data_IF_418861764131
#
_entry.id   IF_418861764131
#
_cell.length_a   1.000
_cell.length_b   1.000
_cell.length_c   1.000
_cell.angle_alpha   90.00
_cell.angle_beta   90.00
_cell.angle_gamma   90.00
#
_symmetry.space_group_name_H-M   'P 1'
#
loop_
_entity.id
_entity.type
_entity.pdbx_description
1 polymer ?
#
# COMPACT_ATOMS: atom_id res chain seq x y z
N UNK A 1 12.67 21.28 -4.35
CA UNK A 1 11.89 21.49 -5.42
C UNK A 1 10.44 21.66 -5.35
N UNK A 2 10.39 23.20 -6.20
CA UNK A 2 8.33 23.04 -6.79
C UNK A 2 7.53 21.97 -6.75
N UNK A 3 6.68 22.06 -6.69
CA UNK A 3 5.70 20.45 -6.79
C UNK A 3 5.90 20.23 -8.29
N UNK A 4 5.93 19.27 -8.68
CA UNK A 4 5.77 18.56 -9.97
C UNK A 4 4.76 17.62 -10.37
N UNK A 5 3.93 17.45 -11.41
CA UNK A 5 3.34 16.54 -11.71
C UNK A 5 3.80 14.95 -11.71
N UNK A 6 4.55 14.76 -11.92
CA UNK A 6 5.47 13.38 -11.36
C UNK A 6 5.76 12.97 -9.98
N UNK A 7 5.32 13.56 -9.31
CA UNK A 7 4.79 13.72 -7.64
C UNK A 7 3.75 13.21 -7.41
N UNK A 8 2.89 13.46 -8.43
CA UNK A 8 1.19 12.75 -7.80
C UNK A 8 1.35 11.56 -7.29
N UNK A 9 2.08 10.49 -8.37
CA UNK A 9 2.01 8.99 -7.89
C UNK A 9 2.21 8.65 -6.69
N UNK A 10 3.25 9.35 -6.24
CA UNK A 10 4.19 8.83 -5.00
C UNK A 10 3.38 9.33 -3.86
N UNK A 11 2.51 10.67 -3.88
CA UNK A 11 1.29 11.43 -2.99
C UNK A 11 0.23 10.59 -3.03
N UNK A 12 -0.22 10.63 -4.09
CA UNK A 12 -1.59 9.43 -4.01
C UNK A 12 -1.10 8.18 -2.93
N UNK A 13 0.14 7.31 -3.63
CA UNK A 13 0.48 5.83 -2.81
C UNK A 13 0.39 6.70 -1.17
N UNK A 14 1.20 7.46 -0.63
CA UNK A 14 1.89 8.19 0.28
C UNK A 14 0.23 8.09 1.17
N UNK A 15 -0.46 8.83 0.60
CA UNK A 15 -1.69 8.86 1.11
C UNK A 15 -2.55 7.45 0.96
N UNK A 16 -3.03 6.79 0.48
CA UNK A 16 -3.99 5.61 0.10
C UNK A 16 -2.71 4.50 1.34
N UNK A 17 -1.87 4.26 1.45
CA UNK A 17 -1.16 4.39 2.88
C UNK A 17 -1.46 4.02 3.70
N UNK A 18 -1.31 5.60 4.44
CA UNK A 18 -1.40 6.27 5.60
C UNK A 18 -2.91 6.23 6.29
N UNK A 19 -4.14 6.76 5.05
CA UNK A 19 -5.46 6.46 5.23
C UNK A 19 -6.39 4.75 5.17
N UNK A 20 -5.63 4.52 4.20
CA UNK A 20 -6.59 3.30 4.14
C UNK A 20 -5.64 2.37 5.26
N UNK A 21 -4.02 2.89 5.86
CA UNK A 21 -3.89 1.67 7.15
C UNK A 21 -4.55 2.10 8.39
N UNK A 22 -4.96 3.39 8.24
CA UNK A 22 -5.78 4.44 9.69
C UNK A 22 -6.81 3.52 9.40
N UNK A 23 -8.24 3.37 8.25
CA UNK A 23 -9.71 2.70 8.21
C UNK A 23 -9.86 1.78 8.79
N UNK A 24 -8.89 0.63 9.31
CA UNK A 24 -9.12 -0.66 9.99
C UNK A 24 -8.47 -0.52 11.50
N UNK A 25 -8.00 0.51 11.54
CA UNK A 25 -7.47 0.94 13.25
C UNK A 25 -8.63 1.47 14.01
N UNK A 26 -9.21 2.36 13.44
CA UNK A 26 -10.15 3.24 14.07
C UNK A 26 -11.52 3.12 13.30
N UNK A 27 -11.83 2.45 12.52
CA UNK A 27 -13.49 2.06 12.27
C UNK A 27 -13.88 1.13 11.88
N UNK A 28 -13.61 0.11 11.15
CA UNK A 28 -14.20 -0.79 10.93
C UNK A 28 -13.26 -1.77 10.42
N UNK A 29 -12.47 -3.05 11.02
CA UNK A 29 -11.42 -4.00 10.84
C UNK A 29 -12.54 -4.92 9.81
N UNK A 30 -13.13 -5.47 10.15
CA UNK A 30 -14.20 -6.35 8.78
C UNK A 30 -14.89 -5.81 7.82
N UNK A 31 -15.25 -4.34 7.72
CA UNK A 31 -15.56 -3.92 6.57
C UNK A 31 -13.82 -3.20 5.48
N UNK A 32 -12.84 -3.49 6.12
CA UNK A 32 -11.70 -3.20 5.55
C UNK A 32 -11.27 -4.19 4.68
N UNK A 33 -11.40 -5.52 5.33
CA UNK A 33 -11.14 -6.47 5.43
C UNK A 33 -11.67 -6.79 3.97
N UNK A 34 -13.17 -7.03 3.82
CA UNK A 34 -13.66 -7.36 3.02
C UNK A 34 -13.38 -6.23 1.79
N UNK A 35 -13.29 -5.18 1.60
CA UNK A 35 -12.71 -3.95 0.61
C UNK A 35 -11.17 -4.64 0.30
N UNK A 36 -10.48 -4.97 0.67
CA UNK A 36 -9.48 -5.66 0.54
C UNK A 36 -9.47 -6.93 -0.32
N UNK A 37 -10.74 -7.50 -0.22
CA UNK A 37 -11.07 -8.70 -0.82
C UNK A 37 -10.78 -10.02 -0.06
N UNK A 38 -10.59 -9.95 1.41
CA UNK A 38 -10.82 -11.20 1.87
C UNK A 38 -12.12 -11.90 1.68
N UNK A 39 -12.30 -12.76 2.00
CA UNK A 39 -13.23 -13.73 2.25
C UNK A 39 -14.31 -13.13 4.02
N UNK A 40 -15.18 -13.49 3.53
CA UNK A 40 -16.10 -13.11 4.68
C UNK A 40 -15.82 -14.38 5.93
N UNK A 41 -15.57 -15.41 5.96
CA UNK A 41 -15.29 -16.37 6.57
C UNK A 41 -13.67 -15.37 7.57
N UNK A 42 -12.60 -15.07 6.77
CA UNK A 42 -11.52 -14.56 7.46
C UNK A 42 -11.77 -13.27 8.03
N UNK A 43 -12.51 -11.83 7.39
CA UNK A 43 -12.91 -10.73 7.81
C UNK A 43 -13.73 -10.78 8.78
N UNK A 44 -14.79 -11.63 8.91
CA UNK A 44 -15.32 -11.96 10.78
C UNK A 44 -14.90 -12.37 11.55
N UNK A 45 -13.24 -13.25 11.24
CA UNK A 45 -12.34 -13.73 12.35
C UNK A 45 -11.95 -12.92 13.31
N UNK A 46 -12.23 -13.27 14.81
CA UNK A 46 -10.97 -12.56 15.49
C UNK A 46 -9.72 -12.28 15.44
N UNK A 47 -9.18 -13.18 15.15
CA UNK A 47 -7.81 -13.57 14.87
C UNK A 47 -7.22 -12.79 13.55
N UNK A 48 -8.02 -12.67 12.00
CA UNK A 48 -7.83 -12.13 11.51
C UNK A 48 -7.86 -10.97 11.00
N UNK A 49 -8.81 -10.31 12.20
CA UNK A 49 -9.22 -8.97 12.25
C UNK A 49 -7.59 -8.02 13.11
N UNK A 50 -7.31 -9.16 13.96
CA UNK A 50 -6.38 -8.53 15.00
C UNK A 50 -4.82 -8.75 14.16
N UNK A 51 -4.71 -9.81 13.31
CA UNK A 51 -3.55 -10.02 12.66
C UNK A 51 -3.61 -8.44 11.37
N UNK A 52 -4.36 -7.99 10.85
CA UNK A 52 -5.32 -7.59 9.93
C UNK A 52 -4.75 -5.72 10.21
N UNK A 53 -5.04 -5.63 11.48
CA UNK A 53 -4.70 -4.06 12.42
C UNK A 53 -3.52 -4.12 12.77
N UNK A 54 -2.60 -4.93 13.26
CA UNK A 54 -1.41 -4.65 13.55
C UNK A 54 -0.47 -4.67 12.34
N UNK A 55 -0.93 -5.06 10.94
CA UNK A 55 -0.37 -5.21 9.62
C UNK A 55 -0.62 -3.77 8.80
N UNK A 56 -1.72 -2.99 9.11
CA UNK A 56 -2.60 -2.23 8.95
C UNK A 56 -1.65 -0.54 9.59
N UNK A 57 -1.24 -1.03 11.05
CA UNK A 57 -0.56 -0.19 11.34
C UNK A 57 0.82 0.32 10.92
N UNK A 58 0.96 -0.91 10.17
CA UNK A 58 2.85 -0.63 9.35
C UNK A 58 2.54 0.11 8.63
N UNK A 59 1.42 -0.20 7.89
CA UNK A 59 1.07 0.66 6.29
C UNK A 59 0.91 1.73 6.73
N UNK A 60 0.41 2.09 7.60
CA UNK A 60 0.12 3.41 8.09
C UNK A 60 1.27 4.12 8.36
N UNK A 61 2.55 3.89 8.75
CA UNK A 61 3.52 4.16 9.21
C UNK A 61 4.62 3.98 8.11
N UNK A 62 4.46 3.46 6.90
CA UNK A 62 5.16 3.50 5.75
C UNK A 62 4.09 4.66 5.00
N UNK A 63 3.37 5.11 4.89
CA UNK A 63 2.60 5.98 4.38
C UNK A 63 3.13 7.63 4.92
N UNK A 64 2.92 7.15 6.33
CA UNK A 64 4.01 8.55 7.00
C UNK A 64 5.38 8.67 6.52
N UNK A 65 5.92 7.94 6.53
CA UNK A 65 7.79 8.14 6.36
C UNK A 65 7.54 8.45 4.55
N UNK A 66 6.92 7.93 3.70
CA UNK A 66 6.51 8.28 2.70
C UNK A 66 6.23 10.30 2.46
N UNK A 67 5.65 10.25 3.16
CA UNK A 67 5.33 11.95 3.36
C UNK A 67 6.57 12.40 4.45
N UNK A 68 7.05 12.11 5.07
CA UNK A 68 8.63 13.20 5.68
C UNK A 68 9.46 13.06 4.73
N UNK A 69 9.85 11.18 4.08
CA UNK A 69 10.62 11.98 2.74
C UNK A 69 10.25 12.74 2.10
N UNK A 70 8.91 13.12 1.43
CA UNK A 70 8.68 14.02 0.61
C UNK A 70 8.76 15.21 0.77
N UNK A 71 8.35 16.01 2.27
CA UNK A 71 8.52 17.23 3.25
C UNK A 71 10.06 17.48 3.05
N UNK A 72 10.64 16.66 3.18
CA UNK A 72 12.60 16.46 3.62
C UNK A 72 13.05 17.00 2.16
N UNK A 73 12.28 16.55 0.94
CA UNK A 73 12.93 16.62 -0.35
C UNK A 73 13.79 15.46 -0.61
N UNK A 74 13.82 14.55 -0.11
CA UNK A 74 14.33 13.10 -0.62
C UNK A 74 13.61 12.16 -1.21
N UNK A 75 13.55 13.39 -2.89
CA UNK A 75 12.37 12.39 -3.91
C UNK A 75 13.07 10.41 -4.18
N UNK A 76 14.80 10.62 -3.97
CA UNK A 76 15.41 9.41 -4.29
C UNK A 76 15.02 8.55 -3.85
N UNK A 77 14.81 8.59 -2.22
CA UNK A 77 14.40 7.60 -1.46
C UNK A 77 13.07 7.23 -1.56
N UNK A 78 11.89 8.40 -1.70
CA UNK A 78 10.82 8.00 -1.43
C UNK A 78 10.75 6.92 -2.83
N UNK A 79 10.97 7.55 -4.45
CA UNK A 79 11.33 5.98 -5.00
C UNK A 79 11.62 4.70 -4.76
N UNK A 80 12.54 4.86 -3.71
CA UNK A 80 13.18 3.61 -3.42
C UNK A 80 12.09 3.05 -2.78
N UNK A 81 11.59 3.64 -1.63
CA UNK A 81 10.44 3.02 -1.22
C UNK A 81 9.29 3.09 -1.80
N UNK A 82 9.07 3.04 -2.97
CA UNK A 82 7.98 2.79 -3.77
C UNK A 82 8.17 1.52 -4.64
N UNK A 83 9.45 1.45 -4.88
CA UNK A 83 10.09 -0.10 -5.65
C UNK A 83 10.12 -0.75 -4.62
N UNK A 84 10.36 -0.76 -3.54
CA UNK A 84 10.69 -2.20 -2.28
C UNK A 84 8.68 -2.48 -2.24
N UNK A 85 7.78 -1.25 -2.10
CA UNK A 85 6.41 -1.43 -1.58
C UNK A 85 5.91 -2.08 -3.02
N UNK A 86 5.65 -1.60 -4.01
CA UNK A 86 5.60 -2.32 -5.04
C UNK A 86 5.71 -3.94 -5.29
N UNK A 87 7.03 -4.34 -5.41
CA UNK A 87 7.73 -5.21 -5.63
C UNK A 87 7.17 -6.27 -4.43
N UNK A 88 7.72 -5.97 -3.02
CA UNK A 88 7.64 -6.80 -1.69
C UNK A 88 6.12 -6.89 -1.43
N UNK A 89 4.91 -5.85 -1.38
CA UNK A 89 3.94 -5.96 -1.03
C UNK A 89 2.57 -6.30 -2.13
N UNK A 90 3.05 -5.27 -3.19
CA UNK A 90 2.17 -6.06 -4.59
C UNK A 90 2.21 -7.56 -4.46
N UNK A 91 3.55 -8.17 -4.78
CA UNK A 91 3.46 -9.54 -4.43
C UNK A 91 3.02 -10.62 -3.70
N UNK A 92 3.46 -10.09 -2.48
CA UNK A 92 2.54 -10.35 -1.29
C UNK A 92 0.86 -10.60 -1.29
N UNK A 93 0.22 -9.49 -1.67
CA UNK A 93 -0.50 -9.24 -2.03
C UNK A 93 -1.43 -9.92 -2.87
N UNK A 94 -0.63 -9.87 -4.47
CA UNK A 94 -1.04 -10.94 -5.15
C UNK A 94 -1.25 -12.48 -4.89
N UNK A 95 -0.11 -12.86 -3.99
CA UNK A 95 -0.01 -14.11 -3.72
C UNK A 95 -0.96 -14.57 -2.19
N UNK A 96 -1.31 -14.09 -1.63
CA UNK A 96 -2.53 -13.75 -0.66
C UNK A 96 -4.00 -14.02 -0.90
N UNK A 97 -4.06 -12.96 -2.00
CA UNK A 97 -5.43 -13.14 -2.78
C UNK A 97 -5.85 -14.08 -3.48
N UNK A 98 -5.08 -14.77 -4.54
CA UNK A 98 -4.76 -15.70 -5.17
C UNK A 98 -5.06 -16.85 -4.38
N UNK A 99 -4.59 -17.48 -3.25
CA UNK A 99 -4.55 -18.25 -2.18
C UNK A 99 -6.16 -18.40 -1.63
N UNK A 100 -6.47 -16.93 -1.23
CA UNK A 100 -8.00 -17.11 -0.83
C UNK A 100 -8.75 -17.23 -1.69
N UNK A 101 -8.29 -17.42 -2.79
CA UNK A 101 -9.52 -18.10 -4.09
C UNK A 101 -10.02 -16.95 -4.91
N UNK A 102 -9.54 -15.29 -4.72
CA UNK A 102 -9.90 -13.76 -4.95
C UNK A 102 -8.76 -13.33 -6.05
N UNK A 103 -8.66 -14.25 -6.98
CA UNK A 103 -7.69 -13.59 -8.06
C UNK A 103 -7.42 -12.71 -8.94
N UNK A 104 -8.91 -12.33 -8.80
CA UNK A 104 -9.18 -11.19 -9.56
C UNK A 104 -8.18 -9.48 -9.03
N UNK A 105 -8.91 -9.75 -7.52
CA UNK A 105 -7.94 -8.57 -6.83
C UNK A 105 -6.93 -8.98 -6.82
N UNK A 106 -6.28 -9.84 -6.49
CA UNK A 106 -4.81 -10.53 -6.32
C UNK A 106 -4.18 -9.99 -7.64
N UNK A 107 -4.47 -10.40 -9.38
CA UNK A 107 -4.11 -9.90 -10.77
C UNK A 107 -3.99 -7.96 -10.41
N UNK A 108 -5.29 -7.51 -9.74
CA UNK A 108 -5.24 -6.09 -9.99
C UNK A 108 -3.81 -5.57 -8.90
N UNK A 109 -3.68 -6.34 -7.44
CA UNK A 109 -2.74 -5.67 -6.94
C UNK A 109 -1.35 -6.53 -7.04
N UNK A 110 -0.88 -7.04 -8.02
CA UNK A 110 -0.21 -7.63 -8.37
C UNK A 110 0.36 -6.45 -9.92
N UNK A 111 -0.29 -6.21 -10.61
CA UNK A 111 0.32 -4.96 -11.59
C UNK A 111 -0.10 -4.23 -11.56
N UNK A 112 -0.83 -3.54 -9.82
CA UNK A 112 -0.39 -1.98 -9.34
C UNK A 112 0.47 -2.30 -8.71
N UNK A 113 1.17 -3.17 -8.03
CA UNK A 113 2.72 -3.34 -7.29
C UNK A 113 3.51 -3.39 -8.33
N UNK A 114 3.36 -3.78 -9.48
CA UNK A 114 4.43 -3.95 -10.51
C UNK A 114 4.32 -1.84 -11.48
N UNK A 115 3.21 -1.59 -11.69
CA UNK A 115 3.43 -0.20 -11.77
C UNK A 115 4.26 1.20 -10.69
N UNK A 116 3.70 0.55 -9.34
CA UNK A 116 4.71 1.52 -8.39
C UNK A 116 5.80 1.03 -8.40
N UNK A 117 6.13 0.04 -8.33
CA UNK A 117 7.60 -0.24 -8.76
C UNK A 117 8.16 0.11 -9.93
N UNK A 118 7.77 0.03 -10.71
CA UNK A 118 8.18 0.63 -12.16
C UNK A 118 8.44 2.14 -12.05
N UNK A 119 7.63 2.89 -11.75
CA UNK A 119 7.69 3.88 -10.86
C UNK A 119 8.78 4.86 -9.95
N UNK A 120 9.10 3.80 -9.65
CA UNK A 120 9.91 4.63 -8.18
C UNK A 120 11.63 3.70 -9.10
N UNK A 121 11.63 2.80 -9.84
CA UNK A 121 13.25 2.38 -10.55
C UNK A 121 13.18 3.18 -12.14
N UNK A 122 12.15 4.51 -12.66
CA UNK A 122 12.26 5.10 -13.18
C UNK A 122 12.47 6.58 -12.46
N UNK A 123 12.85 6.65 -11.34
CA UNK A 123 13.47 7.86 -10.50
C UNK A 123 12.25 8.87 -10.90
N UNK A 124 10.93 8.99 -11.39
CA UNK A 124 10.05 10.07 -11.32
C UNK A 124 9.84 11.16 -10.80
N UNK A 125 9.91 10.40 -9.28
CA UNK A 125 9.84 11.75 -8.05
C UNK A 125 11.18 12.56 -8.64
N UNK A 126 12.09 12.25 -8.35
CA UNK A 126 13.34 12.73 -8.27
C UNK A 126 13.68 13.80 -9.65
N UNK A 127 13.46 13.73 -10.75
CA UNK A 127 12.97 14.05 -11.85
C UNK A 127 12.42 15.47 -11.98
#
# INVERSE_FOLDING_TARGET
>A
MPFNPYHLPALFIATTQTLGGIWPIFFNTSSAMLEFGLPPRVANSREGQTAFVVGSARTTVIGLVMWMLYLQGKYAELDGVMVVLGLVLGAVDCWVCVREGVGRWGVFRGVSGILVAGWGVGGFTER
#
